data_IF_767618681979
#
_entry.id   IF_767618681979
#
_cell.length_a   1.000
_cell.length_b   1.000
_cell.length_c   1.000
_cell.angle_alpha   90.00
_cell.angle_beta   90.00
_cell.angle_gamma   90.00
#
_symmetry.space_group_name_H-M   'P 1'
#
loop_
_entity.id
_entity.type
_entity.pdbx_description
1 polymer ?
#
# COMPACT_ATOMS: atom_id res chain seq x y z
N UNK A 1 7.28 39.63 18.80
CA UNK A 1 6.60 38.99 17.38
C UNK A 1 7.47 37.52 17.31
N UNK A 2 6.91 36.85 18.16
CA UNK A 2 7.78 35.50 18.23
C UNK A 2 6.81 34.46 17.70
N UNK A 3 7.09 33.54 16.33
CA UNK A 3 6.59 32.52 15.81
C UNK A 3 6.49 31.52 16.88
N UNK A 4 4.49 31.37 16.68
CA UNK A 4 4.26 30.14 17.11
C UNK A 4 4.49 28.84 16.10
N UNK A 5 5.51 28.51 15.17
CA UNK A 5 5.33 27.79 13.95
C UNK A 5 6.17 26.57 14.78
N UNK A 6 6.64 26.40 16.19
CA UNK A 6 7.61 25.14 16.27
C UNK A 6 6.85 23.66 17.63
N UNK A 7 5.46 24.08 16.77
CA UNK A 7 4.69 22.78 17.41
C UNK A 7 5.51 21.15 16.78
N UNK A 8 6.46 21.46 16.30
CA UNK A 8 7.44 20.12 15.77
C UNK A 8 7.09 19.38 16.70
N UNK A 9 5.69 18.15 16.39
CA UNK A 9 5.49 16.63 16.55
C UNK A 9 6.62 16.03 15.41
N UNK A 10 7.29 15.60 15.94
CA UNK A 10 8.13 14.62 14.78
C UNK A 10 7.43 14.20 13.73
N UNK A 11 7.37 13.59 12.31
CA UNK A 11 6.79 12.88 11.76
C UNK A 11 6.82 11.45 12.31
N UNK A 12 5.78 11.08 12.88
CA UNK A 12 5.99 9.69 13.41
C UNK A 12 6.34 8.52 12.21
N UNK A 13 7.65 8.25 12.35
CA UNK A 13 7.57 7.46 11.13
C UNK A 13 6.45 6.51 10.62
N UNK A 14 5.96 6.26 9.55
CA UNK A 14 4.78 5.21 9.28
C UNK A 14 5.58 4.04 9.31
N UNK A 15 5.50 2.78 10.75
CA UNK A 15 6.03 1.71 10.11
C UNK A 15 5.71 1.01 9.27
N UNK A 16 6.70 0.67 8.19
CA UNK A 16 6.50 -0.14 7.28
C UNK A 16 5.49 -1.28 7.51
N UNK A 17 4.53 -1.32 6.90
CA UNK A 17 3.50 -2.29 7.10
C UNK A 17 4.36 -3.94 6.60
N UNK A 18 4.63 -5.12 6.80
CA UNK A 18 5.43 -6.20 6.34
C UNK A 18 4.34 -7.13 6.16
N UNK A 19 4.27 -7.35 4.82
CA UNK A 19 2.80 -8.41 4.78
C UNK A 19 3.23 -9.76 3.92
N UNK A 20 3.13 -10.75 4.79
CA UNK A 20 3.07 -12.13 4.25
C UNK A 20 3.03 -12.56 2.95
N UNK A 21 3.80 -13.49 2.55
CA UNK A 21 3.67 -14.04 1.22
C UNK A 21 2.67 -14.43 0.85
N UNK A 22 1.90 -14.99 1.48
CA UNK A 22 0.35 -15.41 1.27
C UNK A 22 -1.00 -14.33 1.08
N UNK A 23 -0.95 -12.96 2.02
CA UNK A 23 -1.02 -11.94 1.53
C UNK A 23 -1.15 -11.94 0.43
N UNK A 24 0.36 -11.50 -0.08
CA UNK A 24 0.79 -10.77 -1.53
C UNK A 24 0.20 -11.74 -2.74
N UNK A 25 -0.01 -12.86 -2.52
CA UNK A 25 -0.54 -14.04 -3.55
C UNK A 25 -1.81 -13.64 -3.48
N UNK A 26 -2.63 -13.59 -2.28
CA UNK A 26 -3.94 -13.16 -2.65
C UNK A 26 -4.34 -12.00 -3.50
N UNK A 27 -3.54 -10.71 -3.35
CA UNK A 27 -3.93 -10.01 -3.66
C UNK A 27 -3.70 -9.58 -5.17
N UNK A 28 -2.53 -10.72 -5.59
CA UNK A 28 -1.77 -10.54 -7.30
C UNK A 28 -3.44 -11.41 -7.74
N UNK A 29 -3.38 -12.98 -7.21
CA UNK A 29 -4.77 -13.63 -7.69
C UNK A 29 -6.21 -12.74 -7.71
N UNK A 30 -6.32 -12.37 -6.53
CA UNK A 30 -7.42 -11.07 -6.94
C UNK A 30 -7.45 -10.26 -8.35
N UNK A 31 -6.23 -9.40 -8.60
CA UNK A 31 -5.94 -8.81 -9.61
C UNK A 31 -5.82 -9.71 -10.96
N UNK A 32 -5.97 -10.90 -10.70
CA UNK A 32 -5.70 -11.81 -11.97
C UNK A 32 -7.35 -11.99 -12.85
N UNK A 33 -7.84 -11.03 -12.11
CA UNK A 33 -9.37 -11.13 -12.81
C UNK A 33 -9.50 -10.49 -13.78
N UNK A 34 -9.51 -10.69 -15.13
CA UNK A 34 -10.34 -9.84 -16.10
C UNK A 34 -10.90 -8.65 -15.81
N UNK A 35 -11.71 -8.53 -15.08
CA UNK A 35 -12.99 -7.94 -14.54
C UNK A 35 -12.45 -6.81 -13.47
N UNK A 36 -11.31 -7.25 -12.76
CA UNK A 36 -11.02 -6.36 -11.66
C UNK A 36 -9.80 -5.42 -11.51
N UNK A 37 -9.79 -4.20 -11.63
CA UNK A 37 -8.96 -3.37 -11.45
C UNK A 37 -8.30 -3.56 -10.22
N UNK A 38 -6.39 -3.46 -10.84
CA UNK A 38 -5.19 -3.42 -9.39
C UNK A 38 -5.91 -2.03 -8.40
N UNK A 39 -6.36 -1.03 -9.17
CA UNK A 39 -6.87 0.32 -7.91
C UNK A 39 -7.83 -0.11 -7.26
N UNK A 40 -9.13 -0.82 -7.45
CA UNK A 40 -10.06 -1.57 -6.98
C UNK A 40 -9.85 -2.14 -6.04
N UNK A 41 -8.69 -3.30 -6.52
CA UNK A 41 -8.47 -4.43 -5.35
C UNK A 41 -7.61 -3.71 -4.01
N UNK A 42 -6.44 -2.70 -4.79
CA UNK A 42 -5.70 -1.87 -3.70
C UNK A 42 -6.68 -0.86 -2.62
N UNK A 43 -7.62 -0.38 -3.18
CA UNK A 43 -8.63 0.74 -2.17
C UNK A 43 -9.66 -0.46 -1.34
N UNK A 44 -9.61 -1.61 -1.55
CA UNK A 44 -10.61 -2.71 -0.76
C UNK A 44 -9.39 -3.47 0.04
N UNK A 45 -7.99 -3.50 0.02
CA UNK A 45 -7.43 -3.62 0.87
C UNK A 45 -6.79 -2.56 1.65
N UNK A 46 -7.20 -0.89 1.25
CA UNK A 46 -6.36 -0.09 1.61
C UNK A 46 -4.97 0.00 1.91
N UNK A 47 -4.43 -0.67 0.83
CA UNK A 47 -2.93 -0.98 -0.27
C UNK A 47 -2.63 0.14 -0.92
N UNK A 48 -1.61 0.56 -1.28
CA UNK A 48 -1.15 1.32 -2.17
C UNK A 48 -1.22 0.44 -3.43
N UNK A 49 -2.02 1.09 -4.68
CA UNK A 49 -1.85 0.37 -5.81
C UNK A 49 -0.22 0.00 -6.76
N UNK A 50 0.70 1.44 -6.17
CA UNK A 50 2.27 0.91 -7.00
C UNK A 50 2.80 -0.33 -5.44
N UNK A 51 2.14 -0.62 -5.08
CA UNK A 51 2.62 -1.90 -3.73
C UNK A 51 1.99 -2.99 -4.89
N UNK A 52 0.71 -2.99 -4.94
CA UNK A 52 0.84 -4.17 -5.88
C UNK A 52 0.92 -4.61 -7.15
N UNK A 53 1.34 -3.65 -7.76
CA UNK A 53 2.02 -3.31 -9.17
C UNK A 53 3.36 -4.32 -9.11
N UNK A 54 3.85 -3.41 -7.67
CA UNK A 54 5.31 -4.24 -7.94
C UNK A 54 5.05 -5.31 -7.61
N UNK A 55 4.36 -6.00 -6.67
CA UNK A 55 4.32 -7.60 -6.29
C UNK A 55 3.13 -8.42 -7.73
N UNK A 56 2.72 -7.83 -8.71
CA UNK A 56 2.49 -8.49 -9.96
C UNK A 56 3.54 -8.83 -10.96
N UNK A 57 4.62 -7.63 -10.70
CA UNK A 57 5.79 -7.73 -11.28
C UNK A 57 6.90 -9.18 -10.86
N UNK A 58 6.75 -8.98 -9.19
CA UNK A 58 7.14 -10.30 -8.45
C UNK A 58 6.67 -11.46 -8.24
N UNK A 59 5.66 -11.68 -8.60
CA UNK A 59 4.84 -13.13 -8.80
C UNK A 59 4.48 -13.47 -10.16
N UNK A 60 4.43 -12.52 -10.84
CA UNK A 60 4.08 -12.99 -11.88
C UNK A 60 4.97 -13.93 -12.98
#
# INVERSE_FOLDING_TARGET
>A
MNMDIYSATPPVAKKRRKYSKEFKLSIVNACKNPNTSIASVALQHSINANLVSRWIRIFS
#
